data_IF_971738408703
#
_entry.id   IF_971738408703
#
_cell.length_a   1.000
_cell.length_b   1.000
_cell.length_c   1.000
_cell.angle_alpha   90.00
_cell.angle_beta   90.00
_cell.angle_gamma   90.00
#
_symmetry.space_group_name_H-M   'P 1'
#
loop_
_entity.id
_entity.type
_entity.pdbx_description
1 polymer ?
#
# COMPACT_ATOMS: atom_id res chain seq x y z
N UNK A 1 7.40 14.91 9.56
CA UNK A 1 6.29 13.89 9.73
C UNK A 1 6.48 12.69 8.61
N UNK A 2 6.75 11.81 9.21
CA UNK A 2 7.27 10.52 8.63
C UNK A 2 6.07 9.39 7.48
N UNK A 3 4.65 10.29 7.55
CA UNK A 3 3.88 9.88 6.93
C UNK A 3 3.39 10.64 5.50
N UNK A 4 3.78 10.71 4.37
CA UNK A 4 3.26 11.38 3.22
C UNK A 4 3.13 10.38 2.19
N UNK A 5 3.51 8.96 2.40
CA UNK A 5 3.20 8.07 1.51
C UNK A 5 1.89 7.12 2.28
N UNK A 6 1.11 6.50 1.36
CA UNK A 6 0.07 5.43 1.53
C UNK A 6 0.59 4.29 1.40
N UNK A 7 0.57 3.35 2.41
CA UNK A 7 1.72 2.29 3.09
C UNK A 7 0.03 0.80 2.92
N UNK A 8 1.34 0.13 2.59
CA UNK A 8 0.44 -1.39 2.31
C UNK A 8 0.96 -1.99 3.60
N UNK A 9 0.41 -2.39 4.53
CA UNK A 9 1.09 -3.03 5.59
C UNK A 9 -0.34 -4.51 5.86
N UNK A 10 0.81 -5.60 6.48
CA UNK A 10 0.53 -6.47 6.60
C UNK A 10 0.32 -6.80 8.49
N UNK A 11 -0.10 -7.89 9.15
CA UNK A 11 0.08 -8.45 10.37
C UNK A 11 0.79 -9.25 10.61
N UNK A 12 1.90 -9.94 11.17
CA UNK A 12 2.35 -11.28 11.14
C UNK A 12 2.75 -11.24 12.78
N UNK A 13 2.09 -12.49 13.37
CA UNK A 13 2.43 -12.91 14.75
C UNK A 13 3.34 -13.53 15.27
N UNK A 14 3.81 -14.70 14.30
CA UNK A 14 4.51 -15.89 14.24
C UNK A 14 5.74 -14.30 13.58
N UNK A 15 7.09 -14.50 14.05
CA UNK A 15 8.28 -14.02 13.88
C UNK A 15 9.34 -14.78 12.69
N UNK A 16 9.13 -16.00 12.57
CA UNK A 16 9.77 -16.96 12.12
C UNK A 16 8.97 -16.90 10.47
N UNK A 17 7.78 -16.27 10.45
CA UNK A 17 7.15 -16.34 8.97
C UNK A 17 7.02 -14.98 8.17
N UNK A 18 7.50 -14.03 9.18
CA UNK A 18 7.59 -12.68 9.00
C UNK A 18 7.97 -12.35 7.50
N UNK A 19 9.25 -13.33 6.93
CA UNK A 19 9.83 -13.14 5.76
C UNK A 19 8.87 -13.41 4.85
N UNK A 20 8.28 -14.87 4.69
CA UNK A 20 8.06 -15.64 3.75
C UNK A 20 6.26 -14.62 3.77
N UNK A 21 5.59 -14.80 4.57
CA UNK A 21 4.24 -13.58 4.26
C UNK A 21 4.63 -12.20 3.76
N UNK A 22 5.42 -11.73 4.12
CA UNK A 22 5.63 -10.58 3.14
C UNK A 22 6.41 -10.43 2.23
N UNK A 23 6.85 -11.36 1.42
CA UNK A 23 7.09 -11.86 -0.16
C UNK A 23 5.43 -12.54 -0.22
N UNK A 24 5.14 -13.01 -0.19
CA UNK A 24 3.70 -13.53 -0.56
C UNK A 24 2.71 -12.34 -0.87
N UNK A 25 3.15 -11.75 0.09
CA UNK A 25 2.28 -10.35 0.42
C UNK A 25 2.42 -9.29 -1.08
N UNK A 26 3.89 -9.29 -1.22
CA UNK A 26 4.16 -8.37 -1.82
C UNK A 26 4.16 -8.63 -3.47
N UNK A 27 4.28 -10.14 -3.61
CA UNK A 27 3.64 -10.67 -4.96
C UNK A 27 2.21 -10.86 -5.51
N UNK A 28 1.58 -10.31 -4.18
CA UNK A 28 0.28 -10.82 -4.63
C UNK A 28 -0.35 -9.21 -4.88
N UNK A 29 0.47 -7.76 -3.83
CA UNK A 29 0.33 -7.08 -3.95
C UNK A 29 0.76 -5.94 -5.76
N UNK A 30 2.12 -6.63 -6.36
CA UNK A 30 2.82 -6.50 -7.41
C UNK A 30 2.08 -6.90 -8.49
N UNK A 31 1.34 -8.17 -8.41
CA UNK A 31 0.45 -8.96 -9.86
C UNK A 31 -0.73 -8.32 -9.23
N UNK A 32 -1.76 -7.66 -8.75
CA UNK A 32 -2.48 -6.95 -8.61
C UNK A 32 -2.31 -5.43 -9.33
N UNK A 33 -1.22 -4.62 -9.05
CA UNK A 33 -0.77 -3.17 -9.54
C UNK A 33 -0.36 -3.56 -10.78
N UNK A 34 0.11 -4.57 -11.28
CA UNK A 34 0.23 -4.83 -12.71
C UNK A 34 -1.22 -5.10 -13.50
N UNK A 35 -1.45 -5.49 -13.24
CA UNK A 35 -3.07 -5.69 -13.66
C UNK A 35 -3.88 -4.60 -13.85
N UNK A 36 -4.02 -3.32 -12.72
CA UNK A 36 -5.17 -2.47 -12.75
C UNK A 36 -4.47 -1.22 -13.25
N UNK A 37 -2.63 -1.58 -13.62
CA UNK A 37 -1.94 -0.40 -14.60
C UNK A 37 -2.03 1.11 -13.58
N UNK A 38 -1.36 0.12 -11.72
CA UNK A 38 -1.36 1.37 -10.28
C UNK A 38 0.01 1.06 -10.13
N UNK A 39 0.62 2.04 -10.16
CA UNK A 39 1.93 1.58 -9.74
C UNK A 39 2.26 1.95 -7.95
N UNK A 40 2.67 0.62 -7.62
CA UNK A 40 3.79 0.36 -5.94
C UNK A 40 4.77 0.38 -6.44
N UNK A 41 5.20 0.91 -5.11
CA UNK A 41 7.14 0.52 -4.86
C UNK A 41 7.27 -0.05 -3.29
N UNK A 42 8.46 -0.25 -3.23
CA UNK A 42 9.54 -1.29 -2.39
C UNK A 42 9.47 -0.12 -1.35
N UNK A 43 8.98 -0.51 0.57
CA UNK A 43 9.15 0.55 1.00
C UNK A 43 11.21 1.01 1.20
N UNK A 44 11.38 2.47 1.64
CA UNK A 44 12.80 2.38 1.75
C UNK A 44 13.45 1.87 3.24
N UNK A 45 12.97 1.34 3.77
CA UNK A 45 13.41 0.47 5.15
C UNK A 45 11.90 -0.34 5.44
N UNK A 46 12.27 -1.39 5.85
CA UNK A 46 12.11 -2.60 6.28
C UNK A 46 12.04 -2.82 7.33
N UNK A 47 10.86 -2.80 8.05
CA UNK A 47 10.59 -2.42 9.35
C UNK A 47 10.46 -4.03 10.25
N UNK A 48 11.17 -4.37 11.07
CA UNK A 48 10.91 -5.78 11.77
C UNK A 48 9.50 -5.84 12.95
N UNK A 49 8.62 -4.72 12.93
CA UNK A 49 7.86 -5.20 13.84
C UNK A 49 6.64 -5.95 13.34
N UNK A 50 5.99 -6.40 14.84
CA UNK A 50 4.35 -6.80 14.51
C UNK A 50 3.55 -6.29 13.18
N UNK A 51 3.67 -5.25 12.89
CA UNK A 51 3.16 -4.69 11.65
C UNK A 51 4.30 -4.40 10.96
N UNK A 52 4.41 -4.67 9.28
CA UNK A 52 5.22 -4.41 8.58
C UNK A 52 4.66 -3.55 7.30
N UNK A 53 5.43 -2.80 6.52
CA UNK A 53 5.16 -2.05 5.47
C UNK A 53 5.59 -2.96 4.98
N UNK A 54 4.35 -3.49 3.64
CA UNK A 54 5.29 -4.56 2.17
C UNK A 54 5.34 -3.78 1.02
N UNK A 55 4.68 -2.74 1.03
CA UNK A 55 4.48 -1.86 -0.49
C UNK A 55 4.30 -0.49 0.09
N UNK A 56 4.31 0.06 -0.93
CA UNK A 56 3.86 1.75 -1.08
C UNK A 56 3.65 2.27 -1.99
N UNK A 57 2.22 2.39 -2.43
CA UNK A 57 1.93 3.41 -3.37
C UNK A 57 2.39 4.50 -4.26
N UNK A 58 2.76 4.64 -5.02
CA UNK A 58 3.35 5.46 -6.04
C UNK A 58 2.90 6.85 -5.92
N UNK A 59 1.42 6.85 -6.12
CA UNK A 59 0.41 8.10 -6.52
C UNK A 59 0.66 8.61 -5.32
N UNK A 60 0.21 9.96 -5.65
CA UNK A 60 -0.31 11.05 -4.67
C UNK A 60 -1.41 10.39 -4.04
N UNK A 61 -2.21 10.04 -2.95
CA UNK A 61 -3.43 9.62 -2.02
C UNK A 61 -3.88 11.37 -2.06
N UNK A 62 -3.19 12.49 -1.88
CA UNK A 62 -3.98 13.52 -0.99
C UNK A 62 -3.79 14.54 -2.44
N UNK A 63 -4.84 15.14 -2.61
CA UNK A 63 -4.94 16.11 -3.87
C UNK A 63 -5.86 17.35 -3.09
N UNK A 64 -4.50 18.84 -2.83
CA UNK A 64 -4.96 19.71 -2.77
C UNK A 64 -4.99 20.78 -3.54
N UNK A 65 -6.83 21.43 -3.33
CA UNK A 65 -7.25 22.45 -4.34
C UNK A 65 -7.44 23.89 -3.26
N UNK A 66 -6.68 25.24 -3.66
CA UNK A 66 -6.55 26.12 -2.83
C UNK A 66 -6.06 26.10 -1.91
N UNK A 67 -5.07 25.69 -1.38
CA UNK A 67 -4.73 25.28 -0.05
C UNK A 67 -5.32 24.33 0.84
N UNK A 68 -6.44 23.94 0.11
CA UNK A 68 -7.43 22.84 1.22
C UNK A 68 -7.55 21.45 0.55
N UNK A 69 -7.49 20.87 1.44
CA UNK A 69 -7.63 18.85 1.12
C UNK A 69 -9.12 18.93 -0.07
N UNK A 70 -9.17 18.57 -0.94
CA UNK A 70 -9.69 18.34 -2.09
C UNK A 70 -10.64 16.86 -1.75
N UNK A 71 -11.63 16.54 -1.26
CA UNK A 71 -11.79 15.37 -0.37
C UNK A 71 -12.62 14.61 -1.39
N UNK A 72 -13.13 14.97 -2.78
CA UNK A 72 -13.64 14.27 -3.81
C UNK A 72 -12.23 13.57 -4.22
N UNK A 73 -11.46 14.29 -4.84
CA UNK A 73 -10.03 14.10 -5.88
C UNK A 73 -8.75 13.04 -4.91
N UNK A 74 -9.00 13.30 -3.18
CA UNK A 74 -8.24 12.45 -2.10
C UNK A 74 -9.22 10.85 -2.37
N UNK A 75 -10.50 11.33 -2.22
CA UNK A 75 -11.15 9.75 -1.68
C UNK A 75 -11.05 9.10 -3.47
N UNK A 76 -11.04 9.43 -4.11
CA UNK A 76 -10.69 8.44 -5.99
C UNK A 76 -10.07 8.13 -5.83
N UNK A 77 -8.65 8.75 -5.07
CA UNK A 77 -7.14 8.42 -5.61
C UNK A 77 -7.07 7.39 -4.15
N UNK A 78 -7.92 7.31 -2.63
CA UNK A 78 -7.67 6.34 -1.98
C UNK A 78 -8.35 5.05 -2.44
N UNK A 79 -9.55 5.23 -3.23
CA UNK A 79 -10.33 4.03 -3.72
C UNK A 79 -9.25 3.15 -4.88
N UNK A 80 -8.35 3.51 -5.54
CA UNK A 80 -7.39 3.37 -6.42
C UNK A 80 -6.70 2.23 -5.88
N UNK A 81 -5.88 3.25 -4.48
CA UNK A 81 -5.20 1.82 -3.77
C UNK A 81 -5.84 0.90 -3.18
N UNK A 82 -7.43 1.11 -2.19
CA UNK A 82 -8.10 0.28 -2.03
C UNK A 82 -8.39 -1.08 -3.45
N UNK A 83 -8.72 -0.64 -4.76
CA UNK A 83 -8.70 -1.77 -5.77
C UNK A 83 -7.12 -2.70 -5.80
N UNK A 84 -6.25 -2.43 -5.57
CA UNK A 84 -4.85 -3.12 -5.43
C UNK A 84 -5.66 -4.04 -4.28
N UNK A 85 -5.85 -3.65 -2.91
CA UNK A 85 -5.81 -4.62 -2.26
C UNK A 85 -6.94 -5.41 -2.32
N UNK A 86 -8.11 -5.02 -2.74
CA UNK A 86 -9.40 -6.34 -3.11
C UNK A 86 -9.18 -6.95 -4.19
N UNK A 87 -8.07 -6.80 -4.96
CA UNK A 87 -7.69 -7.52 -6.21
C UNK A 87 -6.88 -8.35 -6.04
N UNK A 88 -5.81 -8.14 -4.69
CA UNK A 88 -4.85 -8.84 -4.03
C UNK A 88 -5.73 -9.87 -3.23
N UNK A 89 -6.54 -9.85 -2.02
CA UNK A 89 -6.85 -10.25 -0.92
C UNK A 89 -8.01 -10.83 -1.00
N UNK A 90 -9.30 -10.06 -1.78
CA UNK A 90 -10.38 -10.56 -1.71
C UNK A 90 -11.10 -10.84 -2.83
N UNK A 91 -10.73 -12.23 -3.75
CA UNK A 91 -10.45 -12.58 -4.50
C UNK A 91 -11.84 -14.36 -4.15
#
# INVERSE_FOLDING_TARGET
>A
MENQELCFKIEVIDELKRQEYRLDAYNKLAKASEQLGLEIKRPARMGNGRYMTVSRWKGNYREVKEGKLDFDATLENLKKAQHILDTAFLQ
#
